data_IF_691467240393
#
_entry.id   IF_691467240393
#
_cell.length_a   1.000
_cell.length_b   1.000
_cell.length_c   1.000
_cell.angle_alpha   90.00
_cell.angle_beta   90.00
_cell.angle_gamma   90.00
#
_symmetry.space_group_name_H-M   'P 1'
#
loop_
_entity.id
_entity.type
_entity.pdbx_description
1 polymer ?
#
# COMPACT_ATOMS: atom_id res chain seq x y z
N UNK A 1 -15.56 2.91 6.04
CA UNK A 1 -15.29 1.88 6.41
C UNK A 1 -14.14 1.86 5.52
N UNK A 2 -12.78 1.28 6.69
CA UNK A 2 -11.47 1.21 6.46
C UNK A 2 -11.32 0.56 4.63
N UNK A 3 -10.30 1.15 4.28
CA UNK A 3 -9.93 0.84 2.74
C UNK A 3 -9.01 -0.23 2.54
N UNK A 4 -9.49 -1.07 2.51
CA UNK A 4 -8.79 -2.67 2.63
C UNK A 4 -8.22 -2.97 1.15
N UNK A 5 -6.18 -3.28 1.40
CA UNK A 5 -5.31 -3.82 0.24
C UNK A 5 -5.41 -5.22 1.09
N UNK A 6 -4.83 -6.08 -0.42
CA UNK A 6 -4.54 -7.56 -0.65
C UNK A 6 -3.74 -7.87 -1.49
N UNK A 7 -2.80 -8.48 -1.15
CA UNK A 7 -1.60 -9.13 -2.11
C UNK A 7 -2.18 -9.79 -3.16
N UNK A 8 -2.28 -9.98 -3.97
CA UNK A 8 -2.87 -10.87 -5.28
C UNK A 8 -1.83 -12.21 -5.10
N UNK A 9 -0.98 -11.97 -5.40
CA UNK A 9 0.09 -13.27 -5.14
C UNK A 9 1.13 -12.66 -4.94
N UNK A 10 2.09 -12.88 -3.40
CA UNK A 10 3.18 -12.75 -3.05
C UNK A 10 4.26 -13.66 -3.91
N UNK A 11 5.16 -12.91 -4.61
CA UNK A 11 6.40 -13.58 -5.01
C UNK A 11 7.03 -13.45 -4.04
N UNK A 12 8.18 -13.70 -4.25
CA UNK A 12 9.60 -13.35 -3.38
C UNK A 12 10.18 -11.76 -3.76
N UNK A 13 9.46 -11.38 -4.69
CA UNK A 13 9.86 -9.79 -4.59
C UNK A 13 9.94 -8.65 -4.45
N UNK A 14 10.72 -8.40 -3.96
CA UNK A 14 10.74 -6.99 -2.81
C UNK A 14 10.26 -5.57 -3.27
N UNK A 15 9.00 -5.67 -2.70
CA UNK A 15 7.81 -3.93 -3.51
C UNK A 15 8.30 -3.14 -2.50
N UNK A 16 8.33 -1.72 -2.98
CA UNK A 16 8.33 -0.43 -2.59
C UNK A 16 7.37 0.39 -2.75
N UNK A 17 6.58 0.51 -1.21
CA UNK A 17 5.36 1.38 -0.87
C UNK A 17 5.54 3.01 -0.62
N UNK A 18 6.58 3.43 -0.97
CA UNK A 18 6.85 5.03 -0.04
C UNK A 18 5.99 5.45 -1.21
N UNK A 19 5.15 6.49 -0.33
CA UNK A 19 4.41 7.60 -0.84
C UNK A 19 2.94 6.42 -1.33
N UNK A 20 2.78 5.66 -0.65
CA UNK A 20 0.92 4.58 -0.78
C UNK A 20 1.01 5.11 0.55
N UNK A 21 0.20 5.84 0.89
CA UNK A 21 -0.72 6.97 2.49
C UNK A 21 -1.98 7.25 2.59
N UNK A 22 -2.88 7.32 3.41
CA UNK A 22 -3.90 7.45 3.37
C UNK A 22 -3.99 8.88 2.77
N UNK A 23 -2.98 10.06 3.37
CA UNK A 23 -2.73 11.17 3.40
C UNK A 23 -2.26 11.90 1.71
N UNK A 24 -1.97 11.06 0.96
CA UNK A 24 -1.16 11.31 -0.72
C UNK A 24 -2.05 10.85 -1.65
N UNK A 25 -3.21 10.44 -0.62
CA UNK A 25 -4.03 9.58 -1.53
C UNK A 25 -6.03 10.54 -1.68
N UNK A 26 -6.04 11.08 -0.73
CA UNK A 26 -6.90 11.76 -0.22
C UNK A 26 -7.78 12.92 -1.66
N UNK A 27 -9.54 11.89 -1.96
CA UNK A 27 -9.81 13.05 -3.16
C UNK A 27 -9.52 12.10 -4.49
N UNK A 28 -8.69 11.46 -4.03
CA UNK A 28 -8.16 10.31 -5.59
C UNK A 28 -9.16 9.03 -5.50
N UNK A 29 -9.28 9.08 -7.09
CA UNK A 29 -10.27 7.54 -7.61
C UNK A 29 -9.02 6.26 -6.83
N UNK A 30 -9.79 5.38 -7.06
CA UNK A 30 -9.78 3.76 -6.37
C UNK A 30 -9.00 3.27 -8.24
N UNK A 31 -9.57 4.03 -9.44
CA UNK A 31 -8.83 3.83 -10.54
C UNK A 31 -7.20 4.55 -10.69
N UNK A 32 -7.01 5.58 -10.32
CA UNK A 32 -6.12 6.78 -10.21
C UNK A 32 -5.27 5.62 -9.07
N UNK A 33 -5.54 5.68 -7.96
CA UNK A 33 -4.99 4.84 -6.57
C UNK A 33 -4.40 3.28 -7.88
N UNK A 34 -4.98 2.58 -8.56
CA UNK A 34 -4.62 1.08 -8.59
C UNK A 34 -3.00 1.14 -10.27
N UNK A 35 -3.70 2.67 -10.87
CA UNK A 35 -2.63 2.73 -11.91
C UNK A 35 -1.03 3.93 -11.25
N UNK A 36 -1.40 3.77 -10.28
CA UNK A 36 0.27 4.22 -9.29
C UNK A 36 1.26 3.46 -9.86
N UNK A 37 2.07 3.77 -9.90
CA UNK A 37 3.60 3.06 -9.93
C UNK A 37 3.82 3.19 -8.75
N UNK A 38 4.60 1.46 -8.54
CA UNK A 38 5.50 1.27 -7.62
C UNK A 38 6.46 0.31 -8.21
N UNK A 39 7.39 0.40 -7.41
CA UNK A 39 8.44 -0.43 -7.73
C UNK A 39 8.63 -1.77 -7.09
N UNK A 40 8.52 -3.04 -7.86
CA UNK A 40 8.77 -4.29 -7.85
C UNK A 40 10.03 -5.08 -8.21
N UNK A 41 10.93 -5.27 -7.23
CA UNK A 41 11.98 -5.56 -7.39
C UNK A 41 12.72 -4.23 -8.40
N UNK A 42 13.25 -4.11 -9.52
CA UNK A 42 13.73 -3.33 -10.31
C UNK A 42 12.97 -2.66 -10.91
N UNK A 43 11.22 -2.85 -11.15
CA UNK A 43 10.50 -2.49 -12.40
C UNK A 43 9.25 -1.53 -11.60
N UNK A 44 8.95 -0.77 -12.32
CA UNK A 44 7.51 0.20 -12.22
C UNK A 44 6.64 -1.19 -12.98
N UNK A 45 5.67 -0.97 -11.71
CA UNK A 45 4.63 -1.73 -11.97
C UNK A 45 3.17 -0.84 -11.34
N UNK A 46 2.07 -1.13 -11.96
CA UNK A 46 1.08 -0.71 -11.30
C UNK A 46 0.88 -1.25 -10.13
N UNK A 47 -0.04 -0.89 -9.03
CA UNK A 47 -0.09 -1.01 -8.05
C UNK A 47 -1.61 -2.09 -8.04
N UNK A 48 -2.11 -2.01 -8.83
CA UNK A 48 -3.47 -3.52 -9.66
C UNK A 48 -3.00 -4.05 -9.84
N UNK A 49 -1.44 -4.16 -10.28
CA UNK A 49 -1.22 -5.71 -10.67
C UNK A 49 -0.74 -6.43 -9.84
N UNK A 50 -0.44 -5.97 -8.32
CA UNK A 50 0.17 -6.20 -6.97
C UNK A 50 -0.68 -6.83 -6.23
N UNK A 51 -1.99 -5.56 -6.00
CA UNK A 51 -2.85 -5.61 -4.96
C UNK A 51 -4.14 -5.92 -5.41
N UNK A 52 -5.17 -6.53 -4.75
CA UNK A 52 -6.83 -6.10 -4.85
C UNK A 52 -6.92 -4.86 -3.96
N UNK A 53 -7.45 -4.10 -4.17
CA UNK A 53 -8.16 -2.92 -3.35
C UNK A 53 -9.84 -2.80 -3.33
N UNK A 54 -10.01 -2.58 -2.03
CA UNK A 54 -11.70 -2.61 -1.83
C UNK A 54 -11.71 -1.60 -1.25
N UNK A 55 -13.00 -0.40 -1.03
CA UNK A 55 -13.38 0.80 -0.64
C UNK A 55 -12.46 1.84 -1.61
N UNK A 56 -12.62 2.95 -0.48
CA UNK A 56 -12.10 4.70 -1.28
C UNK A 56 -10.67 4.28 -0.27
N UNK A 57 -9.43 4.98 -1.72
CA UNK A 57 -9.05 5.68 -1.02
C UNK A 57 -8.19 6.77 -0.62
N UNK A 58 -9.24 7.09 -0.66
CA UNK A 58 -9.60 8.73 -0.14
C UNK A 58 -9.64 8.43 1.79
N UNK A 59 -10.40 7.33 2.56
CA UNK A 59 -10.37 7.12 4.00
C UNK A 59 -8.76 7.65 4.21
N UNK A 60 -9.34 7.73 5.93
CA UNK A 60 -8.58 7.54 6.85
C UNK A 60 -8.02 6.80 7.30
N UNK A 61 -8.23 5.41 7.11
CA UNK A 61 -7.91 4.53 7.87
C UNK A 61 -7.92 3.04 6.84
N UNK A 62 -6.69 3.03 6.36
CA UNK A 62 -6.07 1.66 5.82
C UNK A 62 -5.96 0.43 6.34
N UNK A 63 -6.52 -0.79 5.87
CA UNK A 63 -6.03 -2.37 6.39
C UNK A 63 -5.34 -2.67 5.56
N UNK A 64 -4.39 -3.52 5.64
CA UNK A 64 -3.52 -4.29 4.83
C UNK A 64 -3.53 -5.84 5.09
N UNK A 65 -4.27 -5.83 4.55
CA UNK A 65 -4.69 -8.12 4.93
C UNK A 65 -3.83 -8.76 4.98
N UNK A 66 -3.57 -9.74 5.79
CA UNK A 66 -2.47 -10.70 5.83
C UNK A 66 -1.38 -10.40 6.11
N UNK A 67 -0.47 -11.14 5.47
CA UNK A 67 1.27 -11.13 5.67
C UNK A 67 1.85 -10.51 4.15
N UNK A 68 2.46 -9.13 4.39
CA UNK A 68 3.14 -8.19 3.82
C UNK A 68 4.68 -8.35 4.05
N UNK A 69 5.51 -9.40 4.16
CA UNK A 69 6.89 -9.10 4.69
C UNK A 69 7.72 -8.89 4.03
N UNK A 70 7.56 -9.07 2.45
CA UNK A 70 8.22 -8.52 1.11
C UNK A 70 7.98 -7.34 0.68
N UNK A 71 6.86 -6.45 1.62
CA UNK A 71 6.71 -4.99 0.77
C UNK A 71 6.96 -4.21 2.06
N UNK A 72 7.82 -2.98 1.32
CA UNK A 72 8.89 -1.87 2.04
C UNK A 72 8.29 -1.30 1.94
N UNK A 73 8.61 -0.15 3.11
CA UNK A 73 8.37 1.31 3.05
C UNK A 73 7.06 1.62 3.25
N UNK A 74 5.84 0.79 3.92
CA UNK A 74 4.61 0.68 4.32
C UNK A 74 4.24 2.07 5.00
N UNK A 75 3.60 2.84 4.81
CA UNK A 75 3.77 4.12 5.86
C UNK A 75 4.63 4.80 5.90
N UNK A 76 5.85 5.15 5.03
CA UNK A 76 6.64 6.17 4.65
C UNK A 76 6.21 7.63 4.58
N UNK A 77 6.42 8.56 5.40
CA UNK A 77 6.15 9.32 5.46
C UNK A 77 4.81 9.84 5.59
N UNK A 78 3.95 9.32 6.17
CA UNK A 78 2.20 9.41 6.68
C UNK A 78 2.35 10.19 7.54
N UNK A 79 1.88 11.30 6.82
CA UNK A 79 1.60 12.70 8.18
C UNK A 79 0.22 12.44 8.71
N UNK A 80 -0.91 12.31 8.12
CA UNK A 80 -2.22 11.60 8.89
C UNK A 80 -2.82 10.44 8.13
N UNK A 81 -3.62 10.48 8.83
CA UNK A 81 -4.85 9.14 8.88
C UNK A 81 -3.72 7.96 9.37
N UNK A 82 -4.50 6.72 9.35
CA UNK A 82 -3.91 5.14 10.32
C UNK A 82 -3.85 3.77 8.92
N UNK A 83 -3.19 3.12 9.50
CA UNK A 83 -2.54 2.09 8.45
C UNK A 83 -2.22 0.83 9.76
N UNK A 84 -3.40 0.10 9.40
CA UNK A 84 -3.18 -1.43 10.54
C UNK A 84 -3.09 -2.09 9.57
N UNK A 85 -1.45 -2.72 9.75
CA UNK A 85 -1.33 -4.62 8.95
C UNK A 85 -1.39 -5.24 9.43
N UNK A 86 -1.83 -6.45 9.22
CA UNK A 86 -3.18 -7.70 10.21
C UNK A 86 -2.08 -8.74 10.39
N UNK A 87 -0.88 -8.91 9.37
CA UNK A 87 0.42 -9.62 9.56
C UNK A 87 1.77 -9.17 9.77
N UNK A 88 2.40 -9.53 9.05
CA UNK A 88 3.89 -9.06 8.89
C UNK A 88 4.67 -7.79 7.98
N UNK A 89 5.03 -6.57 8.66
CA UNK A 89 5.18 -6.14 7.48
C UNK A 89 6.54 -5.85 7.17
N UNK A 90 6.77 -5.46 5.76
CA UNK A 90 8.75 -5.82 5.25
C UNK A 90 9.20 -4.22 6.28
N UNK A 91 10.21 -4.33 5.94
CA UNK A 91 11.23 -3.53 6.06
C UNK A 91 10.77 -1.46 5.82
N UNK A 92 11.23 -0.32 6.99
CA UNK A 92 11.13 0.47 6.99
C UNK A 92 9.76 0.91 7.30
N UNK A 93 8.82 -0.16 7.61
CA UNK A 93 7.69 0.52 8.00
C UNK A 93 7.81 1.45 8.63
N UNK A 94 6.85 2.99 8.60
CA UNK A 94 7.13 3.72 9.52
C UNK A 94 8.05 5.00 9.70
N UNK A 95 8.68 4.75 8.55
CA UNK A 95 10.03 5.53 8.75
C UNK A 95 9.76 6.75 8.07
N UNK A 96 10.15 8.02 8.54
CA UNK A 96 9.77 9.50 8.28
C UNK A 96 9.79 10.01 9.92
#
# INVERSE_FOLDING_TARGET
MPFTLTLRAADCTPMDFRGVTPDAWRGATLREFLQCRVLSGNRPTALGELVEAVGDPGEDEWQFAGDWPNVHGIGVGLADGEIVVEGSAGRHAGVG
#
